data_IF_464142780937
#
_entry.id   IF_464142780937
#
_cell.length_a   1.000
_cell.length_b   1.000
_cell.length_c   1.000
_cell.angle_alpha   90.00
_cell.angle_beta   90.00
_cell.angle_gamma   90.00
#
_symmetry.space_group_name_H-M   'P 1'
#
loop_
_entity.id
_entity.type
_entity.pdbx_description
1 polymer ?
#
# COMPACT_ATOMS: atom_id res chain seq x y z
N UNK A 1 9.85 -0.17 22.11
CA UNK A 1 10.67 0.58 21.24
C UNK A 1 11.39 0.31 20.34
N UNK A 2 11.36 1.42 19.33
CA UNK A 2 11.70 0.51 17.80
C UNK A 2 13.86 0.69 18.56
N UNK A 3 14.49 -0.53 18.05
CA UNK A 3 15.51 -0.39 18.07
C UNK A 3 16.32 1.38 17.56
N UNK A 4 16.87 1.68 17.74
CA UNK A 4 17.48 3.45 17.41
C UNK A 4 17.72 3.04 15.54
N UNK A 5 16.94 3.30 15.35
CA UNK A 5 16.84 3.13 13.96
C UNK A 5 17.98 3.59 13.24
N UNK A 6 18.91 2.81 12.70
CA UNK A 6 20.14 3.47 11.85
C UNK A 6 19.76 4.52 10.99
N UNK A 7 20.34 5.41 10.90
CA UNK A 7 19.47 6.58 9.60
C UNK A 7 19.25 6.46 8.53
N UNK A 8 19.44 4.97 8.53
CA UNK A 8 18.85 4.85 6.78
C UNK A 8 17.65 3.35 6.59
N UNK A 9 16.98 3.46 7.65
CA UNK A 9 15.80 2.66 7.90
C UNK A 9 15.08 3.26 7.54
N UNK A 10 14.14 2.15 6.76
CA UNK A 10 12.80 2.48 6.17
C UNK A 10 11.45 1.71 6.79
N UNK A 11 10.34 1.93 7.18
CA UNK A 11 9.00 1.46 7.24
C UNK A 11 8.97 0.77 6.23
N UNK A 12 8.24 -1.13 5.60
CA UNK A 12 7.57 -0.78 4.67
C UNK A 12 6.00 -1.17 4.86
N UNK A 13 4.98 -1.05 4.37
CA UNK A 13 3.73 -1.35 4.38
C UNK A 13 3.72 -2.33 3.30
N UNK A 14 2.96 -3.41 2.92
CA UNK A 14 2.85 -4.30 2.10
C UNK A 14 1.38 -5.12 2.12
N UNK A 15 0.58 -5.04 0.67
CA UNK A 15 -0.37 -6.00 0.60
C UNK A 15 -0.33 -6.43 -0.46
N UNK A 16 -1.48 -7.38 -0.47
CA UNK A 16 -1.32 -7.93 -2.28
C UNK A 16 -2.69 -7.94 -2.91
N UNK A 17 -2.21 -6.54 -4.50
CA UNK A 17 -3.13 -6.68 -5.09
C UNK A 17 -4.04 -7.47 -5.65
N UNK A 18 -4.95 -7.52 -5.34
CA UNK A 18 -6.37 -8.76 -5.87
C UNK A 18 -6.54 -9.71 -5.11
N UNK A 19 -6.08 -10.02 -4.09
CA UNK A 19 -6.18 -10.46 -2.83
C UNK A 19 -7.82 -11.08 -2.71
N UNK A 20 -8.32 -10.43 -2.85
CA UNK A 20 -9.78 -11.00 -2.94
C UNK A 20 -9.94 -12.04 -3.55
N UNK A 21 -9.77 -11.40 -5.20
CA UNK A 21 -10.24 -12.19 -6.23
C UNK A 21 -9.50 -13.03 -6.77
N UNK A 22 -8.22 -13.38 -6.05
CA UNK A 22 -7.31 -14.64 -5.76
C UNK A 22 -8.26 -15.70 -5.05
N UNK A 23 -8.66 -14.90 -3.78
CA UNK A 23 -9.65 -15.76 -2.51
C UNK A 23 -10.85 -16.81 -3.64
N UNK A 24 -11.19 -15.63 -3.53
CA UNK A 24 -12.67 -15.99 -4.54
C UNK A 24 -12.54 -17.00 -5.72
N UNK A 25 -11.38 -16.95 -6.72
CA UNK A 25 -11.24 -18.06 -7.72
C UNK A 25 -10.50 -19.58 -7.26
N UNK A 26 -9.60 -19.15 -6.17
CA UNK A 26 -9.13 -20.32 -5.85
C UNK A 26 -9.19 -21.11 -4.29
N UNK A 27 -9.82 -20.35 -3.82
CA UNK A 27 -10.41 -20.76 -2.70
C UNK A 27 -9.45 -19.93 -1.17
N UNK A 28 -9.91 -20.00 0.17
CA UNK A 28 -9.14 -19.14 1.23
C UNK A 28 -8.23 -20.08 1.28
N UNK A 29 -8.07 -21.48 1.45
CA UNK A 29 -7.02 -22.28 1.41
C UNK A 29 -5.83 -21.97 0.75
N UNK A 30 -6.11 -22.03 -0.52
CA UNK A 30 -4.69 -21.01 -1.21
C UNK A 30 -4.05 -20.26 -1.11
N UNK A 31 -5.38 -19.03 -0.57
CA UNK A 31 -4.94 -18.26 -0.33
C UNK A 31 -4.01 -17.71 0.91
N UNK A 32 -4.58 -18.69 1.88
CA UNK A 32 -3.76 -18.81 2.86
C UNK A 32 -2.55 -19.59 3.14
N UNK A 33 -2.21 -20.19 1.95
CA UNK A 33 -0.82 -21.17 1.41
C UNK A 33 -0.21 -19.63 0.77
N UNK A 34 -0.66 -19.16 0.31
CA UNK A 34 0.18 -17.73 -0.90
C UNK A 34 0.49 -16.88 0.78
N UNK A 35 0.19 -16.46 1.42
CA UNK A 35 0.66 -15.75 2.82
C UNK A 35 1.41 -16.25 3.82
N UNK A 36 1.03 -17.79 3.85
CA UNK A 36 2.05 -18.23 4.68
C UNK A 36 3.61 -18.12 4.01
N UNK A 37 3.70 -18.55 2.72
CA UNK A 37 5.26 -18.80 1.66
C UNK A 37 5.60 -17.57 1.51
N UNK A 38 4.55 -16.15 1.16
CA UNK A 38 5.01 -14.66 1.28
C UNK A 38 6.07 -14.84 2.80
N UNK A 39 5.18 -15.09 3.66
CA UNK A 39 5.89 -14.63 5.11
C UNK A 39 6.96 -15.03 5.66
N UNK A 40 6.87 -16.41 5.00
CA UNK A 40 8.42 -17.31 4.75
C UNK A 40 9.43 -16.39 4.08
N UNK A 41 9.24 -16.32 3.00
CA UNK A 41 10.18 -15.96 2.05
C UNK A 41 10.55 -14.13 2.81
N UNK A 42 9.78 -13.41 3.19
CA UNK A 42 10.14 -12.47 4.33
C UNK A 42 10.98 -12.97 5.13
N UNK A 43 10.69 -13.63 5.73
CA UNK A 43 11.45 -14.12 7.32
C UNK A 43 13.04 -14.45 6.73
N UNK A 44 12.88 -15.21 5.40
CA UNK A 44 14.22 -15.68 4.63
C UNK A 44 15.44 -14.70 4.50
N UNK A 45 14.41 -13.26 3.68
CA UNK A 45 15.52 -12.32 3.30
C UNK A 45 16.10 -11.57 4.75
N UNK A 46 17.49 -11.74 4.47
CA UNK A 46 18.57 -10.77 5.37
C UNK A 46 18.58 -9.82 5.09
N UNK A 47 18.49 -9.01 3.85
CA UNK A 47 18.24 -7.45 4.22
C UNK A 47 16.51 -6.95 4.99
N UNK A 48 16.00 -7.79 5.55
CA UNK A 48 14.74 -7.68 6.66
C UNK A 48 14.75 -7.53 7.47
N UNK A 49 15.10 -6.48 8.30
CA UNK A 49 15.46 -6.43 10.20
C UNK A 49 14.29 -6.85 10.64
N UNK A 50 13.04 -6.84 10.55
CA UNK A 50 12.09 -7.08 11.05
C UNK A 50 10.68 -7.44 10.10
N UNK A 51 9.98 -8.49 10.71
CA UNK A 51 8.44 -8.38 9.62
C UNK A 51 7.16 -9.04 10.39
N UNK A 52 6.57 -8.61 10.19
CA UNK A 52 5.36 -8.36 10.65
C UNK A 52 3.85 -8.93 10.06
N UNK A 53 2.95 -10.19 10.18
CA UNK A 53 1.67 -9.50 9.44
C UNK A 53 0.53 -8.70 10.35
N UNK A 54 -0.01 -7.87 10.09
CA UNK A 54 -1.19 -7.23 11.05
C UNK A 54 -2.33 -7.65 10.76
N UNK A 55 -2.47 -7.97 9.57
CA UNK A 55 -3.64 -8.20 9.38
C UNK A 55 -4.31 -8.74 7.88
N UNK A 56 -5.42 -9.61 7.26
CA UNK A 56 -5.45 -10.63 6.28
C UNK A 56 -4.11 -10.39 5.40
N UNK A 57 -4.24 -9.72 4.52
CA UNK A 57 -2.60 -9.64 3.47
C UNK A 57 -2.07 -8.15 3.61
N UNK A 58 -1.93 -7.66 4.54
CA UNK A 58 -1.10 -6.78 5.03
C UNK A 58 -0.15 -6.96 5.91
N UNK A 59 1.31 -6.72 5.58
CA UNK A 59 2.40 -7.14 6.69
C UNK A 59 3.18 -5.74 6.17
N UNK A 60 4.12 -5.66 7.40
CA UNK A 60 4.78 -4.32 7.76
C UNK A 60 6.26 -5.25 8.07
N UNK A 61 7.35 -4.32 7.15
CA UNK A 61 8.48 -5.03 7.59
C UNK A 61 9.83 -3.73 7.65
N UNK A 62 10.88 -3.74 8.28
CA UNK A 62 12.21 -2.81 8.07
C UNK A 62 12.98 -3.38 7.37
N UNK A 63 13.67 -2.28 6.92
CA UNK A 63 14.61 -2.85 6.05
C UNK A 63 15.90 -1.16 6.09
N UNK A 64 17.01 -1.37 5.33
CA UNK A 64 18.06 -0.09 5.19
C UNK A 64 17.21 0.51 3.57
N UNK A 65 16.67 1.29 3.69
CA UNK A 65 16.53 2.20 2.56
C UNK A 65 17.28 1.58 1.26
N UNK A 66 18.89 1.70 1.03
CA UNK A 66 19.25 1.15 -0.45
C UNK A 66 18.80 -0.16 -1.22
N UNK A 67 18.24 -1.25 0.17
CA UNK A 67 17.93 -2.42 0.05
C UNK A 67 16.45 -2.68 -0.83
N UNK A 68 16.02 -1.82 0.05
CA UNK A 68 14.12 -1.76 0.39
C UNK A 68 13.89 -1.99 -1.04
N UNK A 69 14.36 -2.02 -2.41
CA UNK A 69 13.54 -1.87 -4.01
C UNK A 69 13.95 -3.67 -4.43
N UNK A 70 15.20 -4.01 -4.31
CA UNK A 70 15.68 -4.68 -4.64
C UNK A 70 14.68 -6.14 -3.13
N UNK A 71 14.51 -5.82 -2.39
CA UNK A 71 13.77 -6.77 -1.81
C UNK A 71 12.50 -6.65 -2.11
N UNK A 72 11.36 -5.88 -2.73
CA UNK A 72 10.18 -5.68 -2.94
C UNK A 72 10.09 -6.12 -4.87
N UNK A 73 11.65 -6.23 -5.70
CA UNK A 73 11.41 -6.85 -6.80
C UNK A 73 11.15 -8.37 -6.72
N UNK A 74 12.15 -8.65 -5.46
CA UNK A 74 12.41 -10.44 -5.02
C UNK A 74 11.47 -10.81 -4.07
N UNK A 75 10.70 -10.60 -3.68
CA UNK A 75 9.11 -10.52 -2.85
C UNK A 75 8.21 -10.84 -4.12
N UNK A 76 7.63 -9.85 -4.53
CA UNK A 76 7.15 -9.88 -5.70
C UNK A 76 7.55 -10.67 -6.85
N UNK A 77 8.27 -11.43 -7.23
CA UNK A 77 8.86 -12.16 -8.20
C UNK A 77 9.04 -13.83 -7.39
N UNK A 78 8.73 -14.13 -6.05
CA UNK A 78 8.74 -15.18 -5.11
C UNK A 78 6.98 -15.12 -5.04
N UNK A 79 5.87 -13.96 -5.07
CA UNK A 79 5.05 -13.91 -5.25
C UNK A 79 4.09 -14.75 -6.48
N UNK A 80 4.90 -14.52 -7.56
CA UNK A 80 4.76 -15.14 -8.97
C UNK A 80 4.76 -16.63 -9.11
N UNK A 81 5.55 -16.84 -8.45
CA UNK A 81 6.05 -17.81 -8.54
C UNK A 81 5.17 -19.33 -7.40
N UNK A 82 4.85 -18.63 -6.32
CA UNK A 82 4.03 -19.04 -5.69
C UNK A 82 2.18 -19.40 -5.94
N UNK A 83 1.99 -18.03 -6.62
CA UNK A 83 0.66 -18.12 -6.78
C UNK A 83 0.25 -18.35 -8.04
N UNK A 84 -1.13 -18.93 -8.59
CA UNK A 84 -1.52 -19.49 -10.04
C UNK A 84 -2.43 -18.28 -10.72
N UNK A 85 -1.94 -16.96 -10.04
CA UNK A 85 -2.46 -15.69 -11.10
C UNK A 85 -1.70 -14.60 -11.17
N UNK A 86 -0.79 -14.36 -12.32
CA UNK A 86 0.34 -13.41 -12.90
C UNK A 86 -0.47 -11.82 -12.12
N UNK A 87 -1.90 -11.98 -12.05
CA UNK A 87 -2.47 -10.68 -11.41
C UNK A 87 -2.27 -10.46 -10.23
N UNK A 88 -2.19 -11.43 -9.36
CA UNK A 88 -1.82 -11.10 -8.10
C UNK A 88 -0.77 -10.85 -7.90
N UNK A 89 -0.22 -9.83 -7.34
CA UNK A 89 1.59 -8.50 -7.26
C UNK A 89 1.46 -8.06 -6.06
N UNK A 90 2.59 -7.91 -5.49
CA UNK A 90 2.62 -7.08 -4.18
C UNK A 90 2.47 -4.89 -4.37
N UNK A 91 1.75 -4.91 -3.61
CA UNK A 91 1.35 -3.28 -3.47
C UNK A 91 2.13 -2.64 -2.70
N UNK A 92 2.96 -2.00 -1.68
CA UNK A 92 3.77 -1.33 -0.94
C UNK A 92 4.02 -0.05 -0.90
N UNK A 93 3.68 0.92 0.27
CA UNK A 93 4.15 1.70 0.42
C UNK A 93 5.77 2.08 1.60
N UNK A 94 6.50 3.20 1.07
CA UNK A 94 7.94 3.14 1.95
C UNK A 94 8.07 4.69 2.65
N UNK A 95 8.18 4.37 4.22
CA UNK A 95 8.17 6.01 4.83
C UNK A 95 9.99 5.56 5.73
N UNK A 96 10.56 6.84 5.02
CA UNK A 96 11.93 7.10 5.70
C UNK A 96 11.32 7.75 7.36
N UNK A 97 11.56 6.12 8.65
CA UNK A 97 11.17 6.46 9.83
C UNK A 97 12.42 7.90 10.24
N UNK A 98 11.49 8.66 10.85
CA UNK A 98 11.76 9.62 11.39
C UNK A 98 12.28 9.73 12.99
N UNK A 99 13.25 9.85 13.55
CA UNK A 99 13.48 9.93 15.28
C UNK A 99 12.04 10.21 16.27
N UNK A 100 11.24 11.32 15.60
CA UNK A 100 10.08 11.69 16.17
C UNK A 100 8.77 10.89 15.95
N UNK A 101 8.70 9.54 15.09
CA UNK A 101 7.60 9.01 14.54
C UNK A 101 7.49 8.03 15.83
N UNK A 102 6.17 8.09 16.44
CA UNK A 102 6.08 6.39 17.28
C UNK A 102 5.98 5.39 15.30
N UNK A 103 5.96 4.19 16.28
CA UNK A 103 5.68 3.06 15.07
C UNK A 103 4.59 2.95 14.75
N UNK A 104 3.33 3.00 15.21
CA UNK A 104 2.23 3.43 14.55
C UNK A 104 1.84 4.42 13.58
N UNK A 105 2.31 5.55 13.88
CA UNK A 105 2.29 6.87 12.57
C UNK A 105 3.54 6.59 11.78
N UNK A 106 4.80 6.04 12.26
CA UNK A 106 5.32 5.39 10.72
C UNK A 106 4.75 4.86 10.24
N UNK A 107 4.07 2.96 10.56
CA UNK A 107 3.25 2.29 9.71
C UNK A 107 1.97 3.13 8.67
N UNK A 108 1.51 4.02 9.73
CA UNK A 108 -0.17 4.72 8.89
C UNK A 108 0.85 5.34 7.60
N UNK A 109 1.68 6.69 7.71
CA UNK A 109 2.53 7.08 6.63
C UNK A 109 2.86 5.94 5.83
N UNK A 110 3.59 4.93 5.59
CA UNK A 110 3.69 3.87 4.85
C UNK A 110 2.75 2.98 4.37
N UNK A 111 1.34 2.93 5.30
CA UNK A 111 -0.11 2.41 4.61
C UNK A 111 -0.40 3.46 3.99
N UNK A 112 -0.43 4.91 3.77
CA UNK A 112 -1.22 5.52 3.31
C UNK A 112 0.01 5.60 1.61
N UNK A 113 1.15 5.42 1.77
CA UNK A 113 1.83 5.37 0.46
C UNK A 113 1.39 4.00 -0.72
N UNK A 114 0.71 3.14 0.36
CA UNK A 114 0.77 2.34 -0.74
C UNK A 114 -1.05 2.45 -1.24
N UNK A 115 -1.40 3.18 -0.10
CA UNK A 115 -3.14 3.12 -0.96
C UNK A 115 -2.97 4.35 -1.21
N UNK A 116 -2.17 4.97 -1.91
CA UNK A 116 -2.19 6.11 -3.01
C UNK A 116 -2.03 5.51 -3.96
N UNK A 117 -1.80 3.79 -4.30
CA UNK A 117 -1.30 3.53 -5.75
C UNK A 117 -2.90 2.48 -6.01
N UNK A 118 -3.85 3.11 -5.07
CA UNK A 118 -5.26 2.41 -5.83
C UNK A 118 -5.82 2.91 -6.62
N UNK A 119 -6.63 2.02 -7.40
CA UNK A 119 -6.51 2.68 -9.00
C UNK A 119 -6.18 3.37 -10.31
N UNK A 120 -4.67 2.62 -9.32
CA UNK A 120 -3.53 3.19 -10.87
C UNK A 120 -3.68 1.71 -11.80
N UNK A 121 -3.48 1.73 -12.76
CA UNK A 121 -3.00 0.82 -13.57
C UNK A 121 -1.80 0.01 -13.06
N UNK A 122 -1.62 -1.06 -13.11
CA UNK A 122 -0.27 -2.10 -12.00
C UNK A 122 0.54 -2.14 -13.13
N UNK A 123 1.03 -1.21 -13.34
CA UNK A 123 2.63 -0.83 -14.46
C UNK A 123 3.73 -1.27 -13.40
N UNK A 124 5.06 -1.42 -14.08
CA UNK A 124 6.24 -1.73 -13.93
C UNK A 124 6.30 -1.63 -12.28
N UNK A 125 5.91 -0.33 -11.83
CA UNK A 125 6.18 0.53 -10.27
C UNK A 125 4.93 -0.09 -9.33
N UNK A 126 5.09 -0.78 -8.21
CA UNK A 126 4.50 -1.58 -7.55
C UNK A 126 4.59 -0.86 -6.08
N UNK A 127 5.44 0.11 -6.01
CA UNK A 127 5.25 1.08 -4.25
C UNK A 127 5.71 2.15 -4.36
N UNK A 128 5.68 2.82 -3.44
CA UNK A 128 5.05 4.00 -3.30
C UNK A 128 5.91 5.22 -2.27
N UNK A 129 7.00 5.70 -2.43
CA UNK A 129 7.54 6.57 -1.04
C UNK A 129 6.49 7.19 -0.46
N UNK A 130 5.68 7.70 0.50
CA UNK A 130 5.43 8.78 1.33
C UNK A 130 6.31 9.86 1.17
N UNK A 131 5.81 11.25 0.30
CA UNK A 131 6.78 12.35 0.40
C UNK A 131 5.96 13.51 0.82
N UNK A 132 6.58 14.71 0.65
CA UNK A 132 5.73 15.81 1.04
C UNK A 132 4.08 16.22 0.53
N UNK A 133 4.52 15.69 -1.28
CA UNK A 133 3.38 15.98 -2.27
C UNK A 133 2.23 14.55 -1.14
N UNK A 134 2.38 13.93 -1.12
CA UNK A 134 1.70 12.82 -0.89
C UNK A 134 0.70 13.31 0.63
N UNK A 135 1.56 14.17 1.29
CA UNK A 135 0.91 14.61 2.74
C UNK A 135 0.34 15.99 2.29
N UNK A 136 0.71 16.57 2.05
CA UNK A 136 -0.17 17.37 1.27
C UNK A 136 -1.54 17.13 0.51
N UNK A 137 -1.49 16.18 -0.23
CA UNK A 137 -2.88 15.68 -0.54
C UNK A 137 -3.75 15.47 0.28
N UNK A 138 -3.11 14.43 1.57
CA UNK A 138 -4.14 13.86 2.08
C UNK A 138 -4.32 15.19 3.48
N UNK A 139 -3.91 15.80 3.75
CA UNK A 139 -4.20 16.83 4.39
C UNK A 139 -5.86 17.71 3.19
N UNK A 140 -5.35 18.07 2.38
CA UNK A 140 -6.03 18.82 1.36
C UNK A 140 -7.79 17.76 1.69
N UNK A 141 -7.15 16.53 1.22
CA UNK A 141 -8.36 15.77 0.91
C UNK A 141 -9.42 15.54 2.63
N UNK A 142 -9.06 15.46 3.70
CA UNK A 142 -8.77 15.56 4.99
C UNK A 142 -9.56 16.79 5.21
N UNK A 143 -8.94 18.05 5.06
CA UNK A 143 -9.89 19.15 5.00
C UNK A 143 -11.05 19.41 4.02
N UNK A 144 -11.14 18.87 2.88
CA UNK A 144 -12.53 18.60 2.20
C UNK A 144 -13.56 17.78 2.97
N UNK A 145 -12.77 16.77 3.15
CA UNK A 145 -13.84 15.76 4.00
C UNK A 145 -14.44 16.57 4.94
N UNK A 146 -13.62 17.09 6.07
CA UNK A 146 -14.15 17.74 7.00
C UNK A 146 -15.74 19.02 7.10
N UNK A 147 -15.24 19.87 6.35
CA UNK A 147 -15.70 20.91 5.36
C UNK A 147 -16.95 20.66 4.62
N UNK A 148 -17.06 19.41 3.99
CA UNK A 148 -18.22 19.17 2.71
C UNK A 148 -19.56 19.33 3.48
N UNK A 149 -20.23 19.35 4.68
CA UNK A 149 -21.31 19.44 4.75
C UNK A 149 -21.66 20.70 4.54
N UNK A 150 -20.42 21.34 5.52
CA UNK A 150 -20.23 23.29 5.76
C UNK A 150 -20.88 24.00 4.06
N UNK A 151 -20.25 23.49 3.30
CA UNK A 151 -19.70 23.39 1.71
C UNK A 151 -21.56 23.57 1.10
N UNK A 152 -22.02 22.52 1.17
CA UNK A 152 -23.50 22.02 0.94
C UNK A 152 -24.28 23.28 1.44
N UNK A 153 -24.28 23.46 2.89
CA UNK A 153 -25.50 24.22 3.75
C UNK A 153 -25.36 25.77 2.97
N UNK A 154 -23.87 26.18 2.88
CA UNK A 154 -23.25 27.53 2.34
C UNK A 154 -23.69 27.46 0.95
N UNK A 155 -24.06 26.71 0.02
CA UNK A 155 -24.29 26.63 -1.78
C UNK A 155 -23.47 26.90 -2.25
N UNK A 156 -21.97 26.26 -1.74
CA UNK A 156 -21.00 26.49 -2.72
C UNK A 156 -20.56 25.39 -3.23
N UNK A 157 -21.39 24.25 -3.42
CA UNK A 157 -21.42 23.02 -4.14
C UNK A 157 -22.76 23.26 -4.86
N UNK A 158 -22.24 22.96 -6.40
CA UNK A 158 -23.81 22.94 -7.47
C UNK A 158 -23.34 21.60 -8.15
N UNK A 159 -24.44 21.66 -8.74
CA UNK A 159 -24.93 19.86 -9.48
C UNK A 159 -25.05 20.90 -11.14
N UNK A 160 -24.35 20.46 -12.09
CA UNK A 160 -24.29 20.92 -13.16
C UNK A 160 -24.81 18.96 -13.94
N UNK A 161 -25.95 19.41 -15.12
CA UNK A 161 -26.31 18.12 -15.90
C UNK A 161 -25.58 18.84 -17.15
N UNK A 162 -24.79 17.14 -17.47
CA UNK A 162 -24.73 17.34 -19.28
C UNK A 162 -25.83 16.75 -19.78
N UNK A 163 -26.16 16.88 -20.88
CA UNK A 163 -27.57 16.15 -21.67
C UNK A 163 -26.45 15.02 -22.62
N UNK A 164 -26.83 13.80 -22.67
CA UNK A 164 -26.59 13.57 -23.53
C UNK A 164 -27.35 12.88 -24.36
N UNK A 165 -26.64 12.64 -25.84
CA UNK A 165 -27.74 12.90 -26.82
C UNK A 165 -27.46 11.73 -27.21
N UNK A 166 -28.50 10.28 -27.56
CA UNK A 166 -28.88 9.10 -28.31
C UNK A 166 -28.24 9.51 -29.62
N UNK A 167 -27.56 9.88 -30.33
CA UNK A 167 -27.62 9.28 -32.12
C UNK A 167 -28.38 7.75 -32.48
N UNK A 168 -29.32 8.33 -33.10
CA UNK A 168 -29.93 7.05 -33.39
C UNK A 168 -29.19 6.79 -34.98
N UNK A 169 -28.64 5.93 -34.80
CA UNK A 169 -28.38 4.84 -36.21
C UNK A 169 -29.12 4.06 -36.71
#
# INVERSE_FOLDING_TARGET
>A
MIPQAAENTVIVFLNLHRFQRYNRRYGYEEGDRVLHRLAAAMQENSGILLCGRIAEDHFLFLTDKTSVEGILRELNHRLQEISYDSLLCIRAGIYDISPADSVIAAGDKAKAAADSLRGKSVGDVFWHYYDRELALAMERRTYILENFDQAIRNGWIHVYYQPVMRTLT
#
